data_IF_158291722665
#
_entry.id   IF_158291722665
#
_cell.length_a   1.000
_cell.length_b   1.000
_cell.length_c   1.000
_cell.angle_alpha   90.00
_cell.angle_beta   90.00
_cell.angle_gamma   90.00
#
_symmetry.space_group_name_H-M   'P 1'
#
loop_
_entity.id
_entity.type
_entity.pdbx_description
1 polymer ?
#
# COMPACT_ATOMS: atom_id res chain seq x y z
N UNK A 1 25.72 -60.79 19.03
CA UNK A 1 25.40 -59.71 18.48
C UNK A 1 24.76 -58.62 19.08
N UNK A 2 25.22 -57.63 19.73
CA UNK A 2 24.61 -56.58 21.36
C UNK A 2 24.18 -55.36 20.50
N UNK A 3 22.95 -55.63 20.38
CA UNK A 3 21.67 -54.34 20.07
C UNK A 3 21.41 -53.86 20.91
N UNK A 4 22.31 -52.61 21.22
CA UNK A 4 22.02 -51.78 22.54
C UNK A 4 20.73 -50.99 21.28
N UNK A 5 19.60 -50.87 22.09
CA UNK A 5 18.12 -50.37 21.57
C UNK A 5 18.67 -48.74 22.30
N UNK A 6 18.14 -47.91 21.68
CA UNK A 6 17.86 -46.34 22.01
C UNK A 6 17.23 -46.44 23.45
N UNK A 7 18.00 -45.84 24.63
CA UNK A 7 17.14 -45.47 25.90
C UNK A 7 16.36 -44.22 25.64
N UNK A 8 14.87 -44.35 26.75
CA UNK A 8 13.86 -43.11 26.86
C UNK A 8 14.50 -42.19 26.63
N UNK A 9 15.33 -41.61 27.63
CA UNK A 9 15.84 -40.97 28.22
C UNK A 9 16.64 -39.65 27.30
N UNK A 10 17.27 -40.92 26.22
CA UNK A 10 17.84 -40.44 24.65
C UNK A 10 16.72 -39.74 23.77
N UNK A 11 15.65 -40.20 23.67
CA UNK A 11 14.82 -40.13 22.96
C UNK A 11 13.87 -38.99 22.98
N UNK A 12 14.09 -38.83 24.97
CA UNK A 12 13.63 -37.32 25.13
C UNK A 12 14.74 -36.15 25.32
N UNK A 13 15.53 -36.61 25.13
CA UNK A 13 16.48 -35.26 24.70
C UNK A 13 16.44 -34.88 23.50
N UNK A 14 16.44 -35.37 22.73
CA UNK A 14 15.88 -35.44 21.31
C UNK A 14 14.61 -34.73 21.16
N UNK A 15 13.37 -34.99 21.23
CA UNK A 15 12.21 -34.65 21.46
C UNK A 15 12.16 -33.03 21.89
N UNK A 16 13.10 -32.73 22.88
CA UNK A 16 13.16 -31.70 23.39
C UNK A 16 13.86 -30.68 22.59
N UNK A 17 14.73 -31.16 22.04
CA UNK A 17 15.72 -30.39 21.33
C UNK A 17 15.34 -29.83 20.01
N UNK A 18 14.56 -30.66 19.19
CA UNK A 18 13.54 -30.61 18.10
C UNK A 18 12.38 -29.39 18.26
N UNK A 19 11.74 -29.20 19.88
CA UNK A 19 10.46 -28.27 20.20
C UNK A 19 11.21 -26.80 20.03
N UNK A 20 12.61 -26.91 20.33
CA UNK A 20 13.26 -25.67 21.09
C UNK A 20 13.62 -25.00 19.42
N UNK A 21 14.30 -26.05 18.60
CA UNK A 21 14.81 -25.64 17.08
C UNK A 21 13.52 -24.83 16.13
N UNK A 22 12.23 -25.66 16.82
CA UNK A 22 11.20 -25.35 15.83
C UNK A 22 10.97 -24.62 16.50
N UNK A 23 10.45 -24.13 17.60
CA UNK A 23 10.13 -21.97 18.01
C UNK A 23 11.05 -21.03 17.47
N UNK A 24 12.68 -21.34 17.55
CA UNK A 24 12.98 -20.38 16.99
C UNK A 24 12.88 -20.25 15.45
N UNK A 25 12.63 -21.06 14.66
CA UNK A 25 12.56 -20.94 13.01
C UNK A 25 11.11 -20.46 13.29
N UNK A 26 10.59 -20.38 13.46
CA UNK A 26 9.35 -19.91 13.01
C UNK A 26 9.26 -18.84 12.92
N UNK A 27 10.13 -17.61 14.14
CA UNK A 27 10.06 -16.51 14.23
C UNK A 27 10.46 -15.75 13.57
N UNK A 28 11.36 -15.96 12.53
CA UNK A 28 12.17 -15.96 11.55
C UNK A 28 11.93 -14.91 9.99
N UNK A 29 10.50 -15.89 9.39
CA UNK A 29 10.23 -15.48 7.89
C UNK A 29 8.99 -14.97 8.32
N UNK A 30 8.14 -14.59 9.71
CA UNK A 30 7.07 -13.70 9.52
C UNK A 30 7.68 -12.33 9.28
N UNK A 31 8.68 -11.99 10.33
CA UNK A 31 9.52 -10.65 9.70
C UNK A 31 9.63 -9.87 8.26
N UNK A 32 10.42 -10.99 7.83
CA UNK A 32 11.12 -11.02 6.54
C UNK A 32 9.51 -10.46 5.29
N UNK A 33 8.67 -11.69 5.54
CA UNK A 33 7.50 -11.38 4.87
C UNK A 33 6.89 -10.18 4.59
N UNK A 34 6.51 -9.60 5.87
CA UNK A 34 6.27 -8.03 6.65
C UNK A 34 7.04 -7.38 5.77
N UNK A 35 8.64 -7.30 5.32
CA UNK A 35 8.90 -6.64 4.92
C UNK A 35 8.92 -6.48 3.36
N UNK A 36 8.70 -7.74 2.59
CA UNK A 36 8.17 -7.89 1.28
C UNK A 36 7.21 -7.08 1.32
N UNK A 37 5.93 -7.21 2.02
CA UNK A 37 4.46 -6.79 1.82
C UNK A 37 4.29 -5.64 2.09
N UNK A 38 5.51 -4.95 2.77
CA UNK A 38 5.46 -3.28 2.85
C UNK A 38 6.14 -2.64 1.59
N UNK A 39 7.19 -3.27 0.92
CA UNK A 39 8.09 -2.53 -0.06
C UNK A 39 6.89 -3.24 -1.72
N UNK A 40 6.23 -4.30 -1.23
CA UNK A 40 5.71 -4.36 -2.26
C UNK A 40 4.30 -3.26 -2.60
N UNK A 41 3.57 -2.94 -1.35
CA UNK A 41 2.91 -2.10 -1.41
C UNK A 41 3.45 -0.48 -1.52
N UNK A 42 5.04 0.02 -1.32
CA UNK A 42 5.46 0.97 -1.71
C UNK A 42 5.54 0.95 -3.21
N UNK A 43 5.80 0.14 -3.88
CA UNK A 43 5.93 -0.28 -5.37
C UNK A 43 4.42 0.03 -5.48
N UNK A 44 3.82 -0.69 -5.84
CA UNK A 44 2.13 0.16 -6.08
C UNK A 44 1.58 1.58 -5.81
N UNK A 45 2.29 2.36 -4.73
CA UNK A 45 1.67 3.30 -4.59
C UNK A 45 2.77 4.17 -5.37
N UNK A 46 4.04 3.81 -5.59
CA UNK A 46 4.96 4.44 -6.67
C UNK A 46 4.43 4.68 -7.87
N UNK A 47 3.69 3.37 -8.46
CA UNK A 47 3.07 3.22 -9.75
C UNK A 47 1.97 3.62 -9.88
N UNK A 48 1.52 4.48 -8.67
CA UNK A 48 -0.06 5.03 -8.63
C UNK A 48 0.68 6.43 -9.12
N UNK A 49 1.62 6.79 -8.01
CA UNK A 49 1.77 8.12 -8.27
C UNK A 49 2.92 8.20 -9.48
N UNK A 50 2.62 7.84 -10.58
CA UNK A 50 3.32 7.88 -11.33
C UNK A 50 2.27 7.56 -12.48
N UNK A 51 0.79 7.06 -12.11
CA UNK A 51 0.32 6.76 -13.46
C UNK A 51 -0.96 8.34 -12.98
N UNK A 52 -0.58 8.84 -11.49
CA UNK A 52 -1.66 10.48 -11.49
C UNK A 52 -0.76 11.48 -11.87
N UNK A 53 0.82 11.40 -12.42
CA UNK A 53 1.54 12.24 -12.99
C UNK A 53 1.06 12.42 -14.35
N UNK A 54 1.41 10.93 -15.03
CA UNK A 54 0.65 10.73 -16.31
C UNK A 54 -0.57 11.11 -16.62
N UNK A 55 -1.89 11.46 -15.49
CA UNK A 55 -3.16 11.78 -15.86
C UNK A 55 -3.15 13.19 -15.95
N UNK A 56 -2.18 13.95 -14.71
CA UNK A 56 -1.73 15.29 -14.84
C UNK A 56 -1.14 15.93 -16.31
N UNK A 57 -0.18 15.48 -16.61
CA UNK A 57 0.12 15.81 -18.07
C UNK A 57 -0.27 16.10 -19.01
N UNK A 58 -1.68 14.84 -19.51
CA UNK A 58 -2.68 14.79 -20.05
C UNK A 58 -4.17 16.11 -19.88
N UNK A 59 -3.88 16.14 -18.57
CA UNK A 59 -5.02 16.93 -18.17
C UNK A 59 -4.62 18.09 -17.60
N UNK A 60 -4.00 19.27 -17.81
CA UNK A 60 -3.08 19.57 -17.15
C UNK A 60 -3.97 21.27 -17.10
N UNK A 61 -5.09 21.58 -18.30
CA UNK A 61 -6.27 22.29 -17.92
C UNK A 61 -7.52 22.46 -16.72
N UNK A 62 -6.94 20.74 -16.36
CA UNK A 62 -7.91 20.48 -15.25
C UNK A 62 -7.31 20.83 -13.95
N UNK A 63 -6.06 20.92 -13.66
CA UNK A 63 -5.21 21.38 -12.57
C UNK A 63 -5.09 22.36 -12.21
N UNK A 64 -6.63 23.16 -11.64
CA UNK A 64 -6.99 24.41 -11.32
C UNK A 64 -7.46 24.72 -9.85
N UNK A 65 -7.11 23.91 -9.12
CA UNK A 65 -7.75 24.31 -7.78
C UNK A 65 -6.38 24.23 -7.02
N UNK A 66 -6.43 25.09 -5.97
CA UNK A 66 -5.35 25.54 -4.81
C UNK A 66 -4.75 24.47 -3.99
N UNK A 67 -3.62 23.75 -4.53
CA UNK A 67 -3.55 22.73 -3.39
C UNK A 67 -1.76 23.00 -2.53
N UNK A 68 -2.05 23.05 -1.56
CA UNK A 68 -0.81 23.59 -0.16
C UNK A 68 0.11 22.10 -0.60
N UNK A 69 1.24 22.26 -0.77
CA UNK A 69 2.27 21.13 -1.02
C UNK A 69 2.93 21.72 0.45
N UNK A 70 4.48 20.73 0.78
CA UNK A 70 5.70 21.09 1.53
C UNK A 70 6.89 21.09 0.91
N UNK A 71 7.41 22.16 0.41
CA UNK A 71 8.38 21.58 0.18
C UNK A 71 9.67 21.97 0.61
N UNK A 72 10.85 21.43 0.43
CA UNK A 72 12.51 21.65 1.10
C UNK A 72 13.04 22.90 0.46
N UNK A 73 13.38 23.96 1.02
CA UNK A 73 14.06 25.57 1.02
C UNK A 73 15.07 25.24 1.97
N UNK A 74 15.83 24.90 1.35
CA UNK A 74 17.67 24.29 2.65
C UNK A 74 16.96 23.51 3.13
N UNK A 75 17.79 23.85 4.53
CA UNK A 75 17.09 22.76 5.59
C UNK A 75 15.44 22.96 5.67
N UNK A 76 15.39 23.92 6.00
CA UNK A 76 14.01 24.55 5.80
C UNK A 76 12.53 23.76 5.35
N UNK A 77 11.01 23.21 5.83
CA UNK A 77 10.05 22.79 5.29
C UNK A 77 8.94 24.13 4.76
N UNK A 78 8.69 24.52 3.78
CA UNK A 78 8.05 25.49 3.30
C UNK A 78 6.90 24.87 2.84
N UNK A 79 5.73 25.49 3.45
CA UNK A 79 3.72 25.37 2.74
C UNK A 79 3.83 26.39 1.71
N UNK A 80 3.77 25.81 0.05
CA UNK A 80 3.39 26.58 -1.13
C UNK A 80 1.95 26.52 -1.52
N UNK A 81 1.37 27.38 -2.13
CA UNK A 81 -0.08 26.84 -2.73
C UNK A 81 0.85 27.04 -3.94
N UNK A 82 -0.03 25.87 -4.98
CA UNK A 82 0.51 25.68 -6.42
C UNK A 82 -1.11 24.99 -6.92
N UNK A 83 -1.03 24.78 -8.31
CA UNK A 83 -2.35 24.90 -9.02
C UNK A 83 -2.29 23.17 -8.97
N UNK A 84 -3.32 22.64 -8.93
CA UNK A 84 -3.44 21.11 -8.99
C UNK A 84 -4.96 20.40 -9.14
N UNK A 85 -5.05 19.31 -9.11
CA UNK A 85 -6.59 18.24 -8.39
C UNK A 85 -6.57 17.89 -7.72
N UNK A 86 -7.23 16.86 -7.14
CA UNK A 86 -7.14 15.66 -6.52
C UNK A 86 -7.90 14.32 -7.10
N UNK A 87 -7.11 13.64 -6.98
CA UNK A 87 -7.98 12.30 -7.50
C UNK A 87 -7.29 11.13 -6.05
N UNK A 88 -8.31 9.62 -6.52
CA UNK A 88 -7.89 8.37 -5.56
C UNK A 88 -7.57 7.77 -6.72
N UNK A 89 -6.46 6.41 -6.24
CA UNK A 89 -6.19 5.44 -7.00
C UNK A 89 -7.41 4.97 -7.80
N UNK A 90 -8.32 5.08 -7.57
CA UNK A 90 -10.00 4.55 -7.84
C UNK A 90 -10.25 5.36 -8.99
N UNK A 91 -10.43 6.42 -8.96
CA UNK A 91 -10.45 7.30 -10.21
C UNK A 91 -9.45 7.16 -11.33
N UNK A 92 -8.38 6.85 -10.95
CA UNK A 92 -6.78 6.56 -11.57
C UNK A 92 -7.34 4.87 -12.67
N UNK A 93 -7.76 3.95 -11.59
CA UNK A 93 -8.26 2.73 -12.35
C UNK A 93 -9.95 3.01 -13.56
N UNK A 94 -10.62 3.91 -13.09
CA UNK A 94 -11.75 4.02 -13.22
C UNK A 94 -11.53 4.75 -14.57
N UNK A 95 -10.40 5.42 -14.80
CA UNK A 95 -10.26 5.98 -16.30
C UNK A 95 -9.06 5.76 -17.16
N UNK A 96 -8.70 4.30 -17.02
CA UNK A 96 -7.79 3.65 -17.64
C UNK A 96 -6.01 4.16 -17.54
N UNK A 97 -5.73 5.15 -16.46
CA UNK A 97 -4.34 5.34 -16.13
C UNK A 97 -4.08 4.75 -15.46
N UNK A 98 -4.16 3.92 -14.34
CA UNK A 98 -3.77 2.81 -13.88
C UNK A 98 -4.23 1.37 -14.17
N UNK A 99 -3.43 0.25 -14.02
CA UNK A 99 -3.96 -1.17 -14.22
C UNK A 99 -3.82 -1.46 -12.94
N UNK A 100 -4.60 -2.25 -12.30
CA UNK A 100 -4.51 -3.07 -11.46
C UNK A 100 -5.04 -4.78 -11.63
N UNK A 101 -4.44 -5.48 -11.72
CA UNK A 101 -4.82 -7.30 -11.75
C UNK A 101 -5.27 -7.67 -10.77
N UNK A 102 -5.49 -7.06 -9.34
CA UNK A 102 -5.79 -7.85 -8.24
C UNK A 102 -7.19 -7.88 -7.90
N UNK A 103 -7.41 -8.97 -7.60
CA UNK A 103 -9.02 -9.53 -7.43
C UNK A 103 -8.93 -10.38 -5.88
N UNK A 104 -9.72 -10.07 -5.12
CA UNK A 104 -9.89 -10.59 -3.72
C UNK A 104 -11.38 -10.70 -3.30
N UNK A 105 -11.38 -11.93 -2.33
CA UNK A 105 -12.14 -12.69 -1.58
C UNK A 105 -13.06 -11.08 -0.80
N UNK A 106 -13.75 -9.97 -0.84
CA UNK A 106 -13.64 -8.62 0.36
C UNK A 106 -14.23 -8.89 1.27
N UNK A 107 -14.60 -10.45 2.03
CA UNK A 107 -14.97 -10.71 3.37
C UNK A 107 -13.64 -10.98 4.23
N UNK A 108 -12.37 -11.17 3.71
CA UNK A 108 -11.25 -11.67 4.04
C UNK A 108 -10.33 -10.28 4.35
N UNK A 109 -10.95 -9.17 3.55
CA UNK A 109 -10.27 -7.77 3.81
C UNK A 109 -10.99 -6.82 4.75
N UNK A 110 -10.08 -5.94 5.84
CA UNK A 110 -10.66 -4.84 6.57
C UNK A 110 -11.36 -3.63 5.27
N UNK A 111 -12.22 -2.65 5.94
CA UNK A 111 -12.73 -1.94 4.95
C UNK A 111 -13.00 -2.37 3.66
N UNK A 112 -14.10 -2.36 3.52
CA UNK A 112 -14.34 -3.29 2.06
C UNK A 112 -15.07 -2.09 0.92
N UNK A 113 -15.11 -1.36 0.43
CA UNK A 113 -15.64 -0.78 -0.87
C UNK A 113 -15.93 -1.41 -2.04
N UNK A 114 -16.91 -1.75 -2.39
CA UNK A 114 -17.08 -2.56 -3.59
C UNK A 114 -18.23 -2.63 -4.05
N UNK A 115 -17.83 -1.94 -5.86
CA UNK A 115 -19.53 -1.66 -6.19
C UNK A 115 -20.28 -2.95 -7.28
N UNK A 116 -21.24 -2.75 -7.68
CA UNK A 116 -21.70 -3.28 -8.83
C UNK A 116 -21.56 -2.85 -10.21
N UNK A 117 -20.72 -1.59 -10.36
CA UNK A 117 -20.76 -1.34 -11.37
C UNK A 117 -19.31 -1.46 -11.61
N UNK A 118 -18.98 -2.00 -12.80
CA UNK A 118 -17.77 -2.15 -13.25
C UNK A 118 -16.39 -1.00 -13.50
N UNK A 119 -17.51 0.30 -13.78
CA UNK A 119 -16.61 1.36 -13.55
C UNK A 119 -16.52 2.26 -12.26
N UNK A 120 -16.71 1.76 -11.39
CA UNK A 120 -16.52 1.97 -9.92
C UNK A 120 -15.01 2.59 -9.82
N UNK A 121 -14.99 3.38 -9.14
CA UNK A 121 -13.32 3.86 -8.46
C UNK A 121 -13.42 2.77 -7.56
N UNK A 122 -14.72 2.39 -6.55
CA UNK A 122 -14.08 1.65 -5.58
C UNK A 122 -13.90 -0.27 -5.97
N UNK A 123 -13.29 0.02 -7.14
CA UNK A 123 -13.46 -1.16 -7.52
C UNK A 123 -14.96 -2.33 -7.52
N UNK A 124 -15.06 -3.45 -8.50
CA UNK A 124 -16.53 -4.08 -8.61
C UNK A 124 -16.40 -5.65 -8.41
N UNK A 125 -17.43 -5.93 -8.42
CA UNK A 125 -17.70 -7.10 -7.94
C UNK A 125 -17.91 -8.08 -9.34
N UNK A 126 -17.34 -9.42 -9.03
CA UNK A 126 -17.34 -10.20 -10.49
C UNK A 126 -17.40 -11.74 -9.24
N UNK A 127 -18.21 -12.33 -9.35
CA UNK A 127 -18.33 -13.54 -8.80
C UNK A 127 -18.97 -13.20 -7.30
N UNK A 128 -17.68 -13.85 -6.29
CA UNK A 128 -17.26 -13.93 -4.90
C UNK A 128 -16.01 -12.69 -4.73
N UNK A 129 -15.23 -12.52 -5.58
CA UNK A 129 -14.40 -11.35 -5.94
C UNK A 129 -14.70 -10.06 -6.16
N UNK A 130 -14.10 -9.01 -5.34
CA UNK A 130 -13.77 -7.54 -5.93
C UNK A 130 -12.21 -7.42 -6.81
N UNK A 131 -12.66 -6.58 -7.89
CA UNK A 131 -11.68 -6.57 -8.71
C UNK A 131 -11.47 -4.93 -9.13
N UNK A 132 -10.30 -4.83 -10.00
CA UNK A 132 -10.27 -3.35 -9.98
C UNK A 132 -9.79 -2.60 -8.63
N UNK A 133 -8.96 -3.34 -8.11
CA UNK A 133 -8.59 -2.74 -6.77
C UNK A 133 -7.26 -2.90 -6.61
N UNK A 134 -6.55 -1.98 -5.25
CA UNK A 134 -5.09 -1.91 -5.15
C UNK A 134 -5.55 -2.27 -3.31
N UNK A 135 -4.86 -3.06 -2.96
CA UNK A 135 -4.60 -3.88 -1.66
C UNK A 135 -3.55 -3.46 -0.73
N UNK A 136 -3.23 -2.82 0.23
CA UNK A 136 -2.48 -2.92 1.11
C UNK A 136 -2.05 -4.65 1.85
N UNK A 137 -1.06 -5.25 1.50
CA UNK A 137 -0.52 -6.57 1.48
C UNK A 137 -0.45 -6.72 3.12
N UNK A 138 0.03 -5.15 4.08
CA UNK A 138 0.54 -5.65 5.52
C UNK A 138 -1.01 -6.02 5.97
N UNK A 139 -2.06 -4.88 5.83
CA UNK A 139 -2.52 -4.74 6.97
C UNK A 139 -4.30 -5.08 6.64
N UNK A 140 -4.19 -5.87 5.02
CA UNK A 140 -5.07 -6.49 4.11
C UNK A 140 -6.39 -5.52 4.40
N UNK A 141 -6.30 -4.31 3.64
CA UNK A 141 -6.85 -3.00 3.59
C UNK A 141 -7.10 -3.04 1.76
N UNK A 142 -8.38 -2.70 1.36
CA UNK A 142 -8.68 -2.43 -0.19
C UNK A 142 -8.58 -0.75 0.00
N UNK A 143 -7.62 -0.20 -1.02
CA UNK A 143 -7.15 1.21 -0.56
C UNK A 143 -7.05 1.96 -1.56
N UNK A 144 -8.37 1.54 -2.60
CA UNK A 144 -8.77 2.54 -4.02
C UNK A 144 -9.09 3.82 -3.42
N UNK A 145 -9.57 4.46 -2.41
CA UNK A 145 -9.70 5.91 -1.69
C UNK A 145 -8.37 6.43 -1.19
N UNK A 146 -7.21 5.72 -1.45
CA UNK A 146 -6.02 6.62 -1.21
C UNK A 146 -6.48 7.95 -1.79
N UNK A 147 -6.31 9.47 -1.66
CA UNK A 147 -6.05 10.60 -2.13
C UNK A 147 -4.93 10.31 -2.61
N UNK A 148 -4.63 11.20 -4.08
CA UNK A 148 -3.40 11.74 -4.72
C UNK A 148 -3.44 13.18 -5.25
N UNK A 149 -2.76 14.02 -4.53
CA UNK A 149 -2.65 15.40 -5.37
C UNK A 149 -1.98 15.25 -6.21
N UNK A 150 -2.03 15.63 -7.10
CA UNK A 150 -1.11 16.03 -8.90
C UNK A 150 -1.69 17.67 -8.68
N UNK A 151 -0.43 18.34 -8.88
CA UNK A 151 0.20 19.25 -9.19
C UNK A 151 1.05 19.99 -10.00
N UNK A 152 1.28 20.88 -10.27
CA UNK A 152 2.34 21.98 -11.34
C UNK A 152 3.08 22.87 -10.60
N UNK A 153 4.26 22.65 -10.37
CA UNK A 153 5.60 23.20 -10.15
C UNK A 153 6.56 23.91 -11.26
N UNK A 154 6.93 24.95 -11.32
CA UNK A 154 7.51 25.15 -12.57
C UNK A 154 7.24 24.52 -14.29
N UNK A 155 6.04 24.57 -14.55
CA UNK A 155 5.69 24.17 -15.29
C UNK A 155 5.77 22.19 -15.79
N UNK A 156 5.92 21.56 -14.33
CA UNK A 156 6.06 20.30 -14.68
C UNK A 156 4.97 19.63 -13.40
N UNK A 157 4.33 18.37 -13.98
CA UNK A 157 3.42 17.89 -13.15
C UNK A 157 4.48 16.86 -12.01
N UNK A 158 3.29 17.06 -11.01
CA UNK A 158 4.13 16.38 -9.94
C UNK A 158 2.65 15.49 -9.22
N UNK A 159 3.17 14.16 -8.58
CA UNK A 159 2.00 13.59 -7.63
C UNK A 159 2.69 13.34 -6.77
N UNK A 160 1.94 13.35 -5.24
CA UNK A 160 1.87 12.72 -4.05
C UNK A 160 0.69 12.62 -2.91
N UNK A 161 0.96 11.25 -2.25
CA UNK A 161 -0.39 10.85 -1.54
C UNK A 161 -0.22 11.93 -0.68
N UNK A 162 -2.00 12.78 -0.08
CA UNK A 162 -2.13 13.25 0.22
C UNK A 162 -1.84 12.53 1.65
N UNK A 163 -1.66 13.65 3.26
CA UNK A 163 -1.73 13.08 4.51
C UNK A 163 -3.27 14.10 4.89
N UNK A 164 -3.75 12.56 4.90
CA UNK A 164 -5.04 13.13 5.32
C UNK A 164 -5.74 12.11 6.58
N UNK A 165 -6.77 12.35 6.65
CA UNK A 165 -7.45 11.18 7.86
C UNK A 165 -7.75 9.79 7.20
N UNK A 166 -8.50 9.46 5.94
CA UNK A 166 -8.59 8.94 5.34
C UNK A 166 -7.15 7.70 4.71
N UNK A 167 -6.42 8.49 4.56
CA UNK A 167 -5.14 7.64 3.90
C UNK A 167 -4.19 7.19 5.25
N UNK A 168 -4.34 7.98 6.02
CA UNK A 168 -3.91 7.23 7.59
C UNK A 168 -4.50 5.84 8.13
N UNK A 169 -5.65 6.07 7.63
CA UNK A 169 -6.26 4.91 7.98
C UNK A 169 -6.25 3.68 6.96
N UNK A 170 -6.36 3.98 5.59
CA UNK A 170 -5.78 2.79 5.00
C UNK A 170 -4.38 2.63 4.55
N UNK A 171 -3.51 3.43 5.07
CA UNK A 171 -2.10 3.20 5.39
C UNK A 171 -1.38 2.47 6.91
N UNK A 172 -3.00 2.29 7.70
CA UNK A 172 -2.55 2.16 8.95
C UNK A 172 -0.89 2.41 9.62
N UNK A 173 -0.93 3.68 10.11
CA UNK A 173 0.19 4.88 10.83
C UNK A 173 0.23 4.03 12.21
N UNK A 174 1.04 3.51 12.40
CA UNK A 174 1.77 3.60 13.61
C UNK A 174 2.00 5.13 14.33
N UNK A 175 1.17 5.79 14.40
CA UNK A 175 1.83 7.23 14.85
C UNK A 175 1.94 8.46 14.51
N UNK A 176 2.52 8.16 13.18
CA UNK A 176 3.49 8.68 12.71
C UNK A 176 3.68 8.37 11.09
N UNK A 177 3.70 9.32 10.09
CA UNK A 177 3.77 8.84 8.80
C UNK A 177 5.00 7.84 7.96
N UNK A 178 5.51 7.09 9.20
CA UNK A 178 7.02 6.50 9.20
C UNK A 178 6.75 4.83 8.57
N UNK A 179 5.64 4.72 8.61
CA UNK A 179 5.47 3.24 8.40
C UNK A 179 5.53 2.90 6.60
N UNK A 180 6.12 3.51 5.65
CA UNK A 180 6.23 3.59 4.61
C UNK A 180 7.38 4.75 3.79
N UNK A 181 7.82 4.90 3.15
CA UNK A 181 8.90 5.73 2.36
C UNK A 181 8.10 7.63 2.23
N UNK A 182 8.97 8.03 3.24
CA UNK A 182 8.42 9.79 3.47
C UNK A 182 8.11 10.56 2.42
N UNK A 183 9.11 10.16 1.03
CA UNK A 183 8.98 10.72 -0.41
C UNK A 183 7.45 10.39 -0.91
N UNK A 184 7.01 9.60 -0.43
CA UNK A 184 5.91 9.08 -0.99
C UNK A 184 4.25 10.27 -0.88
N UNK A 185 5.01 10.74 0.31
CA UNK A 185 3.21 12.04 0.64
C UNK A 185 4.04 13.56 0.41
N UNK A 186 2.73 14.35 0.34
CA UNK A 186 2.38 15.88 0.79
C UNK A 186 2.16 15.57 1.70
#
# INVERSE_FOLDING_TARGET
MNKKGFTLVELMAVIVIISIIALVGVTSITGVRKQMDKKLFEEKLNSAISSAEKWGEDNKEELTLNITISVKDGDETVEKTVKGAKLTIGNLIANDYYESEEAVNPNLYNYTKCSNSKTSQYGYKDGEFCKNIVTNNVDSLIVNEISIKIFTNNNRVYACIEKNTNNKNLIKETDTFDKYNKDLYC
#
